data_IF_291199567681
#
_entry.id   IF_291199567681
#
_cell.length_a   1.000
_cell.length_b   1.000
_cell.length_c   1.000
_cell.angle_alpha   90.00
_cell.angle_beta   90.00
_cell.angle_gamma   90.00
#
_symmetry.space_group_name_H-M   'P 1'
#
loop_
_entity.id
_entity.type
_entity.pdbx_description
1 polymer ?
#
# COMPACT_ATOMS: atom_id res chain seq x y z
N UNK A 1 23.50 59.34 -73.51
CA UNK A 1 22.42 58.14 -72.67
C UNK A 1 22.98 57.81 -71.54
N UNK A 2 22.78 57.85 -70.23
CA UNK A 2 23.12 57.68 -69.21
C UNK A 2 22.45 56.77 -68.52
N UNK A 3 22.71 55.39 -68.49
CA UNK A 3 22.12 54.14 -67.73
C UNK A 3 22.31 54.07 -65.97
N UNK A 4 21.35 54.35 -65.70
CA UNK A 4 21.53 53.77 -64.13
C UNK A 4 21.37 52.50 -63.70
N UNK A 5 21.74 52.08 -62.85
CA UNK A 5 22.05 50.71 -62.75
C UNK A 5 21.33 50.89 -61.05
N UNK A 6 20.04 50.32 -61.01
CA UNK A 6 19.28 50.26 -59.40
C UNK A 6 20.09 49.09 -58.70
N UNK A 7 20.42 49.51 -57.73
CA UNK A 7 21.25 48.16 -56.89
C UNK A 7 19.86 47.76 -55.63
N UNK A 8 19.91 47.06 -55.67
CA UNK A 8 18.61 46.37 -55.12
C UNK A 8 19.09 45.67 -53.86
N UNK A 9 19.37 46.13 -52.26
CA UNK A 9 19.47 45.40 -51.05
C UNK A 9 18.27 44.74 -50.62
N UNK A 10 18.50 43.63 -50.74
CA UNK A 10 17.60 42.47 -50.02
C UNK A 10 18.10 42.82 -48.42
N UNK A 11 17.39 43.62 -47.84
CA UNK A 11 17.13 43.28 -46.08
C UNK A 11 16.49 41.90 -46.12
N UNK A 12 17.36 41.07 -45.69
CA UNK A 12 16.64 39.31 -44.93
C UNK A 12 16.67 40.49 -43.15
N UNK A 13 15.23 40.27 -42.91
CA UNK A 13 14.83 40.55 -41.27
C UNK A 13 14.52 39.12 -41.07
N UNK A 14 15.76 38.58 -40.36
CA UNK A 14 16.22 37.64 -39.24
C UNK A 14 15.14 37.55 -38.23
N UNK A 15 14.30 37.12 -37.91
CA UNK A 15 13.20 36.99 -37.11
C UNK A 15 13.80 35.37 -36.07
N UNK A 16 14.60 36.01 -35.06
CA UNK A 16 14.62 35.14 -34.24
C UNK A 16 13.36 35.02 -33.28
N UNK A 17 12.98 33.65 -33.40
CA UNK A 17 12.07 33.20 -32.67
C UNK A 17 12.99 32.88 -31.53
N UNK A 18 12.76 33.18 -30.28
CA UNK A 18 12.98 33.03 -28.91
C UNK A 18 11.84 32.26 -28.59
N UNK A 19 12.61 30.78 -28.90
CA UNK A 19 11.43 29.44 -28.04
C UNK A 19 11.93 29.91 -26.53
N UNK A 20 11.51 30.44 -25.44
CA UNK A 20 10.98 30.66 -24.63
C UNK A 20 10.94 28.65 -23.95
N UNK A 21 11.35 27.65 -24.27
CA UNK A 21 11.10 26.66 -23.54
C UNK A 21 11.13 26.66 -21.97
N UNK A 22 9.83 26.85 -21.68
CA UNK A 22 9.77 26.70 -20.09
C UNK A 22 9.87 25.09 -19.83
N UNK A 23 11.06 24.70 -19.24
CA UNK A 23 11.37 23.65 -18.88
C UNK A 23 9.68 22.88 -17.80
N UNK A 24 8.65 22.60 -18.43
CA UNK A 24 7.97 21.62 -17.67
C UNK A 24 9.02 20.99 -17.03
N UNK A 25 9.43 20.80 -16.21
CA UNK A 25 10.03 19.78 -15.25
C UNK A 25 8.53 18.87 -14.88
N UNK A 26 8.57 17.91 -15.54
CA UNK A 26 7.72 16.64 -15.31
C UNK A 26 8.31 16.50 -13.84
N UNK A 27 8.37 16.88 -12.94
CA UNK A 27 8.27 16.29 -11.61
C UNK A 27 7.99 14.93 -11.71
N UNK A 28 9.23 14.15 -11.68
CA UNK A 28 9.54 12.72 -11.52
C UNK A 28 8.85 12.41 -10.30
N UNK A 29 7.81 12.18 -9.63
CA UNK A 29 7.95 11.54 -8.09
C UNK A 29 9.48 11.02 -7.79
N UNK A 30 9.42 11.70 -7.00
CA UNK A 30 10.99 12.02 -6.03
C UNK A 30 10.68 10.83 -4.81
N UNK A 31 10.52 9.46 -5.35
CA UNK A 31 10.00 8.12 -4.48
C UNK A 31 11.16 7.61 -4.52
N UNK A 32 11.52 7.11 -3.63
CA UNK A 32 12.72 6.33 -3.80
C UNK A 32 11.74 4.79 -3.18
N UNK A 33 12.06 3.56 -3.63
CA UNK A 33 11.98 2.27 -3.20
C UNK A 33 12.52 1.99 -2.03
N UNK A 34 11.98 2.07 -1.13
CA UNK A 34 12.42 1.68 0.34
C UNK A 34 12.26 0.36 0.81
N UNK A 35 11.61 -0.47 0.51
CA UNK A 35 10.67 -2.08 1.06
C UNK A 35 9.85 -2.71 -0.30
N UNK A 36 10.34 -3.54 -0.59
CA UNK A 36 9.71 -4.77 -1.74
C UNK A 36 9.24 -6.02 -0.80
N UNK A 37 8.03 -6.30 -0.56
CA UNK A 37 7.87 -7.98 -1.11
C UNK A 37 7.02 -8.29 -2.07
N UNK A 38 7.66 -9.63 -2.64
CA UNK A 38 7.17 -10.28 -3.63
C UNK A 38 6.58 -11.55 -3.42
N UNK A 39 6.69 -11.77 -2.31
CA UNK A 39 6.40 -13.47 -1.50
C UNK A 39 6.60 -14.35 -2.82
N UNK A 40 7.71 -14.38 -3.12
CA UNK A 40 8.68 -15.11 -4.03
C UNK A 40 9.47 -15.96 -3.58
N UNK A 41 9.59 -16.25 -2.29
CA UNK A 41 10.51 -17.19 -1.39
C UNK A 41 9.08 -18.81 -0.75
N UNK A 42 9.91 -19.33 -0.21
CA UNK A 42 9.23 -20.84 -0.13
C UNK A 42 8.27 -20.52 1.06
N UNK A 43 8.71 -19.98 2.04
CA UNK A 43 8.01 -19.89 3.45
C UNK A 43 7.73 -18.25 3.29
N UNK A 44 6.40 -17.82 4.14
CA UNK A 44 6.44 -16.23 4.71
C UNK A 44 7.65 -16.11 4.97
N UNK A 45 7.92 -14.75 5.57
CA UNK A 45 8.85 -14.61 6.16
C UNK A 45 8.37 -13.94 7.48
N UNK A 46 8.50 -15.06 8.55
CA UNK A 46 7.95 -14.71 10.26
C UNK A 46 8.72 -13.59 10.77
N UNK A 47 9.66 -13.27 9.99
CA UNK A 47 10.27 -11.79 11.01
C UNK A 47 9.63 -10.70 10.48
N UNK A 48 9.52 -10.73 9.20
CA UNK A 48 8.27 -9.60 8.76
C UNK A 48 7.21 -9.66 8.95
N UNK A 49 5.90 -10.78 8.87
CA UNK A 49 4.80 -11.04 8.86
C UNK A 49 4.28 -12.12 10.16
N UNK A 50 3.54 -11.45 10.72
CA UNK A 50 2.78 -12.03 12.30
C UNK A 50 1.25 -12.60 11.38
N UNK A 51 1.00 -13.95 11.22
CA UNK A 51 0.23 -14.56 10.83
C UNK A 51 -1.30 -14.79 12.31
N UNK A 52 -1.95 -13.81 12.58
CA UNK A 52 -2.86 -14.09 13.49
C UNK A 52 -3.87 -15.32 13.28
N UNK A 53 -4.16 -15.82 14.82
CA UNK A 53 -4.97 -16.87 15.32
C UNK A 53 -5.96 -16.27 16.10
N UNK A 54 -7.02 -16.17 15.98
CA UNK A 54 -8.32 -15.75 17.12
C UNK A 54 -9.42 -16.23 16.46
N UNK A 55 -10.31 -16.27 16.78
CA UNK A 55 -11.91 -15.99 16.86
C UNK A 55 -12.66 -15.21 17.36
N UNK A 56 -11.95 -13.81 17.82
CA UNK A 56 -12.51 -13.13 18.67
C UNK A 56 -13.62 -12.25 17.73
N UNK A 57 -13.59 -12.62 16.84
CA UNK A 57 -14.59 -11.77 15.65
C UNK A 57 -14.08 -9.92 15.02
N UNK A 58 -12.60 -9.69 15.49
CA UNK A 58 -12.48 -8.78 14.82
C UNK A 58 -12.65 -6.83 15.47
N UNK A 59 -13.31 -7.11 16.76
CA UNK A 59 -14.35 -6.24 16.93
C UNK A 59 -15.66 -5.67 16.09
N UNK A 60 -15.81 -6.57 15.38
CA UNK A 60 -16.92 -6.63 14.28
C UNK A 60 -17.60 -7.65 14.07
N UNK A 61 -17.95 -8.40 15.04
CA UNK A 61 -18.71 -10.07 14.90
C UNK A 61 -18.36 -10.60 14.05
N UNK A 62 -17.33 -10.68 13.51
CA UNK A 62 -16.92 -11.73 12.13
C UNK A 62 -16.75 -12.91 12.55
N UNK A 63 -17.38 -13.64 11.89
CA UNK A 63 -18.18 -15.31 11.66
C UNK A 63 -16.59 -16.07 11.58
N UNK A 64 -15.50 -16.24 10.75
CA UNK A 64 -14.24 -16.70 11.19
C UNK A 64 -13.11 -17.16 12.07
N UNK A 65 -12.69 -17.75 11.90
CA UNK A 65 -11.45 -18.14 13.24
C UNK A 65 -10.62 -18.32 11.97
N UNK A 66 -9.87 -16.73 12.38
CA UNK A 66 -8.44 -16.70 11.55
C UNK A 66 -7.41 -17.64 12.23
N UNK A 67 -6.64 -18.33 10.76
CA UNK A 67 -5.95 -19.42 11.68
C UNK A 67 -4.76 -19.59 10.44
N UNK A 68 -3.63 -20.12 10.78
CA UNK A 68 -2.62 -20.74 10.00
C UNK A 68 -2.49 -21.19 8.71
N UNK A 69 -3.83 -22.25 8.53
CA UNK A 69 -3.98 -22.95 7.51
C UNK A 69 -4.97 -21.86 6.15
N UNK A 70 -4.98 -20.46 6.67
CA UNK A 70 -5.98 -19.49 5.99
C UNK A 70 -4.50 -18.44 5.49
N UNK A 71 -3.42 -18.70 5.80
CA UNK A 71 -2.65 -18.25 5.10
C UNK A 71 -1.48 -19.08 4.71
N UNK A 72 -1.09 -18.94 3.27
CA UNK A 72 0.12 -19.81 1.88
C UNK A 72 0.35 -18.96 1.01
N UNK A 73 1.69 -19.11 0.67
CA UNK A 73 2.41 -18.52 -0.23
C UNK A 73 1.77 -19.84 -1.11
N UNK A 74 1.03 -19.21 -2.53
CA UNK A 74 0.99 -20.28 -3.33
C UNK A 74 0.91 -19.50 -4.88
N UNK A 75 0.61 -20.46 -5.96
CA UNK A 75 0.56 -19.79 -7.26
C UNK A 75 -1.13 -19.25 -7.98
N UNK A 76 -1.21 -18.12 -8.19
CA UNK A 76 -2.73 -17.60 -8.73
C UNK A 76 -2.82 -18.20 -10.15
N UNK A 77 -3.94 -19.15 -10.01
CA UNK A 77 -3.99 -20.24 -11.24
C UNK A 77 -4.37 -19.10 -12.40
N UNK A 78 -4.53 -18.38 -12.55
CA UNK A 78 -4.74 -17.30 -14.00
C UNK A 78 -3.25 -16.79 -14.78
N UNK A 79 -2.60 -16.44 -13.69
CA UNK A 79 -1.58 -15.98 -14.24
C UNK A 79 0.07 -16.23 -13.94
N UNK A 80 0.06 -17.47 -13.38
CA UNK A 80 1.04 -18.39 -13.05
C UNK A 80 2.03 -17.77 -11.42
N UNK A 81 1.27 -16.34 -10.94
CA UNK A 81 2.45 -15.56 -9.84
C UNK A 81 1.89 -16.40 -8.80
N UNK A 82 3.48 -16.53 -7.77
CA UNK A 82 3.17 -16.76 -6.62
C UNK A 82 2.95 -15.41 -5.71
N UNK A 83 2.05 -15.90 -4.63
CA UNK A 83 1.35 -14.56 -3.87
C UNK A 83 0.74 -15.11 -2.93
N UNK A 84 0.71 -14.03 -1.88
CA UNK A 84 0.51 -14.31 -0.46
C UNK A 84 -0.94 -14.50 -0.47
N UNK A 85 -1.42 -15.62 -0.06
CA UNK A 85 -2.69 -16.04 -0.41
C UNK A 85 -4.02 -16.13 0.73
N UNK A 86 -4.75 -15.58 1.20
CA UNK A 86 -5.33 -15.25 2.32
C UNK A 86 -6.82 -16.30 1.90
N UNK A 87 -7.25 -16.89 2.67
CA UNK A 87 -8.35 -18.39 2.16
C UNK A 87 -9.43 -18.30 2.63
N UNK A 88 -10.51 -18.08 2.62
CA UNK A 88 -11.67 -18.45 3.59
C UNK A 88 -12.18 -19.76 3.19
N UNK A 89 -12.74 -20.67 3.82
CA UNK A 89 -13.00 -21.70 4.24
C UNK A 89 -14.66 -21.89 5.13
N UNK A 90 -15.78 -22.64 4.59
CA UNK A 90 -16.31 -22.71 4.99
C UNK A 90 -16.16 -24.66 5.90
N UNK A 91 -16.12 -24.24 7.44
CA UNK A 91 -16.13 -25.56 7.98
C UNK A 91 -16.11 -25.12 9.34
N UNK A 92 -16.47 -26.43 10.03
CA UNK A 92 -15.97 -26.16 11.44
C UNK A 92 -14.71 -26.44 12.21
N UNK A 93 -14.20 -25.14 12.68
CA UNK A 93 -13.27 -24.92 13.42
C UNK A 93 -13.18 -24.03 14.70
N UNK A 94 -12.39 -24.62 15.87
CA UNK A 94 -12.76 -23.99 17.06
C UNK A 94 -13.66 -23.46 17.40
N UNK A 95 -15.03 -23.83 17.00
CA UNK A 95 -16.52 -23.42 17.35
C UNK A 95 -17.30 -22.32 16.67
N UNK A 96 -16.08 -22.13 15.51
CA UNK A 96 -16.29 -21.30 14.47
C UNK A 96 -17.15 -22.02 12.93
N UNK A 97 -18.01 -21.74 12.04
CA UNK A 97 -18.32 -22.32 10.92
C UNK A 97 -17.42 -21.88 9.46
N UNK A 98 -16.36 -20.97 9.62
CA UNK A 98 -15.65 -21.18 8.78
C UNK A 98 -14.16 -20.65 9.25
N UNK A 99 -13.19 -20.75 8.38
CA UNK A 99 -11.82 -20.32 8.67
C UNK A 99 -11.52 -19.06 7.91
N UNK A 100 -10.41 -18.41 8.08
CA UNK A 100 -9.67 -17.77 6.98
C UNK A 100 -8.22 -17.07 7.27
N UNK A 101 -7.81 -16.17 6.65
CA UNK A 101 -6.30 -15.63 6.61
C UNK A 101 -6.36 -14.02 7.06
N UNK A 102 -5.56 -13.92 7.61
CA UNK A 102 -4.76 -11.73 8.42
C UNK A 102 -3.79 -12.57 8.87
N UNK A 103 -3.27 -11.10 8.06
CA UNK A 103 -1.41 -11.03 8.36
C UNK A 103 -1.29 -9.68 8.57
N UNK A 104 -0.33 -9.55 9.47
CA UNK A 104 0.33 -8.12 9.84
C UNK A 104 1.82 -7.80 10.10
N UNK A 105 2.37 -6.90 10.09
CA UNK A 105 3.58 -6.30 10.26
C UNK A 105 3.93 -5.97 11.73
N UNK A 106 3.04 -5.81 12.63
CA UNK A 106 2.80 -4.81 13.81
C UNK A 106 4.18 -5.36 14.62
N UNK A 107 5.18 -4.37 15.00
CA UNK A 107 6.33 -4.59 15.77
C UNK A 107 7.68 -4.80 14.85
N UNK A 108 7.19 -5.26 13.70
CA UNK A 108 8.81 -6.29 12.49
C UNK A 108 8.39 -5.08 11.82
N UNK A 109 7.56 -4.81 10.60
CA UNK A 109 7.96 -3.81 10.05
C UNK A 109 6.71 -2.75 9.86
N UNK A 110 7.19 -1.31 10.24
CA UNK A 110 6.16 -0.17 10.42
C UNK A 110 6.88 0.77 9.14
N UNK A 111 6.53 2.13 9.06
CA UNK A 111 6.52 3.63 8.39
C UNK A 111 5.83 4.69 8.91
N UNK A 112 6.49 5.85 8.43
CA UNK A 112 5.67 6.82 8.70
C UNK A 112 5.78 7.37 7.38
N UNK A 113 4.95 7.98 6.85
CA UNK A 113 5.04 8.63 5.70
C UNK A 113 5.40 8.16 4.05
N UNK A 114 5.03 8.54 2.81
CA UNK A 114 5.86 8.03 1.49
C UNK A 114 4.53 7.46 0.91
N UNK A 115 4.48 6.64 -0.07
CA UNK A 115 3.80 5.61 -0.75
C UNK A 115 3.80 4.43 -0.57
N UNK A 116 2.71 3.75 -0.70
CA UNK A 116 2.46 2.24 -0.38
C UNK A 116 1.82 1.97 -1.34
N UNK A 117 1.77 1.06 -2.57
CA UNK A 117 1.34 -0.20 -3.39
C UNK A 117 1.23 -1.41 -3.11
N UNK A 118 0.48 -1.73 -3.03
CA UNK A 118 0.12 -3.28 -3.18
C UNK A 118 -1.21 -4.20 -4.42
N UNK A 119 -0.72 -4.88 -5.06
CA UNK A 119 -1.14 -5.56 -6.16
C UNK A 119 -1.75 -6.96 -5.84
N UNK A 120 -3.30 -6.27 -6.00
CA UNK A 120 -4.44 -7.22 -5.05
C UNK A 120 -5.31 -8.03 -5.79
N UNK A 121 -5.51 -9.28 -6.49
CA UNK A 121 -6.55 -9.90 -6.60
C UNK A 121 -7.58 -9.61 -5.54
N UNK A 122 -8.81 -9.26 -5.20
CA UNK A 122 -10.21 -9.73 -4.47
C UNK A 122 -10.74 -10.52 -5.24
N UNK A 123 -11.44 -11.91 -4.33
CA UNK A 123 -12.05 -12.84 -4.51
C UNK A 123 -13.89 -12.15 -5.21
N UNK A 124 -14.75 -12.97 -5.84
CA UNK A 124 -16.18 -12.52 -5.71
C UNK A 124 -16.54 -12.98 -4.08
N UNK A 125 -17.04 -11.51 -4.07
CA UNK A 125 -16.87 -11.57 -2.55
C UNK A 125 -18.25 -11.84 -2.49
N UNK A 126 -19.31 -11.76 -3.42
CA UNK A 126 -20.92 -12.31 -3.33
C UNK A 126 -21.39 -11.63 -2.25
N UNK A 127 -21.93 -12.45 -1.88
CA UNK A 127 -22.83 -11.80 0.22
C UNK A 127 -21.73 -12.49 0.95
N UNK A 128 -21.26 -11.61 1.94
CA UNK A 128 -20.48 -11.65 3.13
C UNK A 128 -18.99 -11.86 2.97
N UNK A 129 -18.13 -12.07 1.98
CA UNK A 129 -16.66 -11.72 2.26
C UNK A 129 -16.48 -10.24 1.94
N UNK A 130 -15.37 -9.93 3.02
CA UNK A 130 -14.86 -8.81 3.29
C UNK A 130 -13.42 -8.89 3.59
N UNK A 131 -12.87 -8.89 2.06
CA UNK A 131 -11.37 -8.73 1.93
C UNK A 131 -10.71 -7.09 2.34
N UNK A 132 -9.85 -6.62 2.65
CA UNK A 132 -9.10 -5.30 3.22
C UNK A 132 -7.69 -5.62 3.37
N UNK A 133 -6.97 -4.15 3.23
CA UNK A 133 -5.83 -4.18 3.01
C UNK A 133 -5.81 -2.91 3.26
N UNK A 134 -5.44 -2.47 4.68
CA UNK A 134 -5.10 -1.36 5.74
C UNK A 134 -3.71 -1.69 6.86
N UNK A 135 -3.98 -0.05 7.33
CA UNK A 135 -2.94 0.21 8.51
C UNK A 135 -3.46 0.36 9.77
N UNK A 136 -2.44 0.50 10.61
CA UNK A 136 -2.40 0.93 12.49
C UNK A 136 -1.47 1.20 12.46
N UNK A 137 -1.48 2.38 13.61
CA UNK A 137 -0.77 2.78 14.52
C UNK A 137 0.50 1.87 14.95
N UNK A 138 1.78 1.92 15.10
CA UNK A 138 2.42 0.63 15.59
C UNK A 138 2.33 0.80 17.07
N UNK A 139 1.96 1.97 18.08
CA UNK A 139 1.59 1.99 19.36
C UNK A 139 -0.01 1.72 19.92
N UNK A 140 -0.51 0.44 18.73
CA UNK A 140 -1.57 -0.17 19.19
C UNK A 140 -1.74 -0.80 20.92
N UNK A 141 -0.17 -1.54 20.95
CA UNK A 141 -0.64 -1.98 22.27
C UNK A 141 0.04 -1.63 23.25
N UNK A 142 0.46 -0.40 23.03
CA UNK A 142 0.67 0.88 24.34
C UNK A 142 -1.26 1.96 24.47
N UNK A 143 -1.82 2.48 23.48
CA UNK A 143 -2.46 3.32 23.33
C UNK A 143 -3.74 2.75 23.21
N UNK A 144 -4.02 0.96 22.17
CA UNK A 144 -5.24 0.66 21.76
C UNK A 144 -5.69 1.30 20.62
N UNK A 145 -7.41 0.78 20.44
CA UNK A 145 -7.86 1.52 19.11
C UNK A 145 -9.18 2.30 19.85
N UNK A 146 -9.63 3.12 19.19
CA UNK A 146 -8.94 3.87 18.01
C UNK A 146 -7.92 5.09 17.96
N UNK A 147 -7.06 5.21 19.25
CA UNK A 147 -5.91 5.57 19.67
C UNK A 147 -4.96 6.00 18.45
N UNK A 148 -4.47 4.64 18.32
CA UNK A 148 -3.53 4.35 17.43
C UNK A 148 -3.91 4.65 16.47
N UNK A 149 -4.93 5.39 15.77
CA UNK A 149 -5.16 5.38 14.24
C UNK A 149 -5.47 4.13 13.75
N UNK A 150 -6.47 4.31 12.58
CA UNK A 150 -6.56 3.50 11.49
C UNK A 150 -6.77 3.62 10.18
N UNK A 151 -5.96 3.15 8.97
CA UNK A 151 -6.46 3.67 7.58
C UNK A 151 -6.25 2.26 6.85
N UNK A 152 -7.62 2.62 6.19
CA UNK A 152 -8.01 1.38 5.41
C UNK A 152 -7.99 1.85 3.89
N UNK A 153 -6.98 1.22 3.64
CA UNK A 153 -6.54 1.70 2.16
C UNK A 153 -7.22 0.92 1.20
N UNK A 154 -8.10 -0.33 1.50
CA UNK A 154 -9.23 -0.34 0.37
C UNK A 154 -10.12 -1.62 1.58
N UNK A 155 -11.25 -1.49 1.15
CA UNK A 155 -11.98 -2.39 1.43
C UNK A 155 -13.25 -2.69 0.57
N UNK A 156 -13.91 -3.98 0.59
CA UNK A 156 -14.59 -4.56 -0.42
C UNK A 156 -15.57 -5.12 0.25
N UNK A 157 -17.29 -5.68 -0.19
CA UNK A 157 -17.89 -6.17 0.26
C UNK A 157 -19.16 -5.75 1.34
N UNK A 158 -19.26 -4.09 1.55
CA UNK A 158 -19.79 -3.19 2.62
C UNK A 158 -21.24 -3.97 1.83
N UNK A 159 -22.23 -3.50 3.33
CA UNK A 159 -23.67 -4.03 2.83
C UNK A 159 -24.14 -2.89 1.84
N UNK A 160 -24.10 -1.36 1.78
CA UNK A 160 -25.10 -0.84 0.67
C UNK A 160 -24.67 -1.61 -0.67
N UNK A 161 -23.07 -1.99 -0.93
CA UNK A 161 -22.46 -2.59 -2.51
C UNK A 161 -23.91 -3.62 -2.13
N UNK A 162 -23.38 -4.46 -1.72
CA UNK A 162 -24.95 -5.97 -1.59
C UNK A 162 -25.72 -5.82 -1.67
N UNK A 163 -26.72 -4.49 -1.16
CA UNK A 163 -28.28 -4.17 -1.16
C UNK A 163 -28.32 -3.39 -2.63
N UNK A 164 -27.39 -2.93 -3.15
CA UNK A 164 -27.50 -2.12 -4.80
C UNK A 164 -27.51 -3.39 -5.42
N UNK A 165 -26.73 -4.74 -5.64
CA UNK A 165 -26.32 -5.30 -6.48
C UNK A 165 -24.91 -4.70 -6.92
N UNK A 166 -24.07 -4.25 -6.49
CA UNK A 166 -22.97 -3.38 -6.80
C UNK A 166 -21.73 -3.61 -6.38
N UNK A 167 -21.50 -5.21 -4.99
CA UNK A 167 -20.52 -5.26 -4.30
C UNK A 167 -19.18 -5.78 -5.21
N UNK A 168 -19.22 -6.30 -6.42
CA UNK A 168 -18.25 -6.70 -6.69
C UNK A 168 -17.74 -5.47 -7.48
N UNK A 169 -18.00 -4.27 -7.24
CA UNK A 169 -17.17 -3.00 -7.55
C UNK A 169 -17.42 -1.69 -6.71
N UNK A 170 -18.17 -2.06 -5.82
CA UNK A 170 -18.10 -0.82 -4.93
C UNK A 170 -17.73 -1.65 -3.58
N UNK A 171 -16.49 -0.36 -3.41
CA UNK A 171 -15.53 -0.40 -2.21
C UNK A 171 -15.21 1.63 -1.80
N UNK A 172 -14.38 1.11 -0.77
CA UNK A 172 -14.21 1.97 0.05
C UNK A 172 -12.41 2.55 0.68
N UNK A 173 -12.49 3.82 0.80
CA UNK A 173 -10.96 3.94 1.72
C UNK A 173 -11.97 4.84 2.97
N UNK A 174 -10.90 4.39 3.89
CA UNK A 174 -11.47 5.06 5.45
C UNK A 174 -10.32 5.35 6.48
N UNK A 175 -10.93 6.48 7.30
CA UNK A 175 -9.46 6.56 8.14
C UNK A 175 -10.44 6.74 9.96
N UNK A 176 -10.27 6.59 10.51
CA UNK A 176 -10.65 5.89 12.00
C UNK A 176 -9.55 7.05 12.77
N UNK A 177 -10.08 7.31 14.12
CA UNK A 177 -9.44 8.21 14.99
C UNK A 177 -10.60 8.26 16.85
N UNK A 178 -9.78 8.38 17.38
CA UNK A 178 -10.89 9.02 19.00
C UNK A 178 -10.32 8.42 20.15
N UNK A 179 -11.24 8.83 21.23
CA UNK A 179 -10.77 8.79 22.49
C UNK A 179 -11.01 7.19 23.05
N UNK A 180 -12.04 6.90 22.62
CA UNK A 180 -12.40 5.14 23.06
C UNK A 180 -13.83 4.71 21.63
N UNK A 181 -13.66 3.64 21.64
CA UNK A 181 -14.60 2.93 21.10
C UNK A 181 -15.96 3.27 21.07
N UNK A 182 -16.65 3.72 21.36
CA UNK A 182 -17.76 4.72 21.34
C UNK A 182 -17.97 6.24 21.16
N UNK A 183 -16.55 6.67 20.60
CA UNK A 183 -16.52 8.00 20.60
C UNK A 183 -15.45 8.10 19.14
N UNK A 184 -15.51 7.02 18.37
CA UNK A 184 -14.67 6.63 16.97
C UNK A 184 -15.46 8.23 15.80
N UNK A 185 -14.15 8.48 15.58
CA UNK A 185 -14.63 9.91 14.41
C UNK A 185 -13.75 9.20 13.51
N UNK A 186 -14.77 8.54 12.07
CA UNK A 186 -14.83 8.17 10.85
C UNK A 186 -14.94 8.83 9.73
N UNK A 187 -13.69 8.97 9.34
CA UNK A 187 -14.15 9.49 7.14
C UNK A 187 -13.96 8.41 6.29
N UNK A 188 -14.96 7.95 6.19
CA UNK A 188 -15.35 6.75 5.05
C UNK A 188 -16.09 7.41 3.40
N UNK A 189 -15.10 7.18 2.42
CA UNK A 189 -15.61 7.77 1.17
C UNK A 189 -15.39 6.63 0.29
N UNK A 190 -16.77 6.07 -0.20
CA UNK A 190 -17.01 5.02 -1.20
C UNK A 190 -17.54 5.46 -2.28
N UNK A 191 -17.02 4.40 -3.27
CA UNK A 191 -17.03 4.76 -4.81
C UNK A 191 -17.60 3.38 -5.19
N UNK A 192 -17.93 3.96 -6.56
CA UNK A 192 -18.33 2.65 -7.54
C UNK A 192 -18.39 2.87 -9.00
N UNK A 193 -17.34 2.03 -9.11
CA UNK A 193 -16.77 1.54 -10.61
C UNK A 193 -17.53 1.18 -11.69
N UNK A 194 -17.63 1.89 -12.77
CA UNK A 194 -18.62 1.08 -14.18
C UNK A 194 -18.08 -0.04 -14.47
N UNK A 195 -17.11 -0.99 -13.37
CA UNK A 195 -16.71 -2.32 -13.90
C UNK A 195 -16.89 -2.92 -12.97
N UNK A 196 -16.95 -4.68 -12.85
CA UNK A 196 -15.84 -5.37 -11.28
C UNK A 196 -14.58 -4.99 -11.23
N UNK A 197 -14.31 -4.94 -9.92
CA UNK A 197 -13.05 -4.97 -9.39
C UNK A 197 -12.47 -6.89 -9.10
N UNK A 198 -13.33 -7.34 -8.68
CA UNK A 198 -13.24 -8.75 -8.70
C UNK A 198 -12.28 -9.64 -9.58
N UNK A 199 -11.60 -10.74 -9.42
CA UNK A 199 -10.99 -11.95 -9.93
C UNK A 199 -10.07 -11.37 -11.43
N UNK A 200 -9.64 -9.88 -10.91
CA UNK A 200 -8.55 -9.27 -11.32
C UNK A 200 -7.68 -8.70 -10.30
N UNK A 201 -6.47 -8.66 -11.22
CA UNK A 201 -5.17 -7.74 -9.92
C UNK A 201 -5.29 -6.21 -10.59
N UNK A 202 -5.53 -5.34 -9.31
CA UNK A 202 -5.29 -3.95 -9.46
C UNK A 202 -4.29 -3.79 -8.04
N UNK A 203 -3.97 -2.26 -8.75
CA UNK A 203 -2.77 -1.55 -7.78
C UNK A 203 -3.95 -0.64 -6.97
N UNK A 204 -3.51 -1.31 -5.69
CA UNK A 204 -3.83 -0.07 -4.93
C UNK A 204 -2.84 0.86 -4.24
N UNK A 205 -2.97 2.24 -4.31
CA UNK A 205 -1.59 2.89 -3.94
C UNK A 205 -2.23 4.15 -3.19
N UNK A 206 -1.86 4.24 -1.91
CA UNK A 206 -1.85 5.18 -1.43
C UNK A 206 -1.05 6.57 -0.52
N UNK A 207 -0.94 7.90 -1.15
CA UNK A 207 -0.26 8.67 -0.69
C UNK A 207 -0.38 9.32 0.39
N UNK A 208 0.87 8.99 1.03
CA UNK A 208 0.43 9.41 2.45
C UNK A 208 1.72 10.68 2.96
N UNK A 209 1.15 11.81 3.01
CA UNK A 209 2.19 12.62 3.13
C UNK A 209 1.74 13.39 4.85
N UNK A 210 2.79 14.44 5.54
CA UNK A 210 2.17 15.00 6.75
C UNK A 210 1.04 16.01 6.43
N UNK A 211 0.30 16.28 5.48
CA UNK A 211 -0.84 17.31 5.78
C UNK A 211 -2.00 16.45 4.83
N UNK A 212 -1.83 15.40 3.79
CA UNK A 212 -2.56 14.56 3.60
C UNK A 212 -2.34 13.07 2.90
N UNK A 213 -3.32 12.52 3.10
CA UNK A 213 -3.81 10.93 2.81
C UNK A 213 -4.54 10.66 1.44
N UNK A 214 -4.20 10.57 0.38
CA UNK A 214 -5.03 9.80 -1.06
C UNK A 214 -4.96 8.87 -1.80
N UNK A 215 -5.62 8.01 -1.65
CA UNK A 215 -5.72 6.73 -2.11
C UNK A 215 -6.57 6.59 -3.73
N UNK A 216 -5.90 5.66 -4.40
CA UNK A 216 -6.03 5.35 -5.84
C UNK A 216 -6.14 3.39 -5.84
N UNK A 217 -6.65 3.52 -7.28
CA UNK A 217 -6.80 1.79 -7.59
C UNK A 217 -6.46 2.40 -9.36
N UNK A 218 -5.10 1.47 -9.64
CA UNK A 218 -4.69 1.65 -11.00
C UNK A 218 -3.61 3.20 -11.59
N UNK A 219 -3.31 3.63 -10.42
CA UNK A 219 -2.89 5.29 -10.93
C UNK A 219 -1.62 4.94 -11.86
N UNK A 220 -0.86 3.52 -11.87
CA UNK A 220 0.20 3.58 -12.73
C UNK A 220 -0.30 3.08 -14.05
N UNK A 221 -1.13 2.47 -14.19
CA UNK A 221 -1.69 2.63 -15.29
C UNK A 221 -2.47 3.65 -15.82
N UNK A 222 -3.05 4.82 -15.13
CA UNK A 222 -4.16 5.60 -15.78
C UNK A 222 -3.57 6.96 -14.60
N UNK A 223 -2.30 7.71 -15.01
CA UNK A 223 -1.86 8.48 -13.99
C UNK A 223 -2.87 9.94 -13.94
N UNK A 224 -4.44 10.16 -14.72
CA UNK A 224 -5.09 10.47 -14.93
C UNK A 224 -6.31 10.20 -13.39
N UNK A 225 -6.34 8.96 -12.99
CA UNK A 225 -7.30 8.72 -12.09
C UNK A 225 -7.62 9.83 -10.69
N UNK A 226 -8.85 9.88 -10.88
CA UNK A 226 -8.76 10.41 -10.09
C UNK A 226 -8.75 9.84 -8.08
N UNK A 227 -8.42 10.37 -7.19
CA UNK A 227 -8.68 9.62 -5.90
C UNK A 227 -9.91 8.87 -5.86
N UNK A 228 -10.03 7.92 -5.33
CA UNK A 228 -11.44 7.75 -4.22
C UNK A 228 -11.48 7.63 -3.01
N UNK A 229 -10.67 8.12 -2.27
CA UNK A 229 -9.97 8.71 -0.96
C UNK A 229 -9.49 10.07 -0.95
N UNK A 230 -9.23 11.02 -0.20
CA UNK A 230 -8.61 11.99 -0.01
C UNK A 230 -9.14 12.54 1.45
N UNK A 231 -8.32 13.18 2.53
CA UNK A 231 -8.12 13.81 3.45
C UNK A 231 -7.47 14.60 3.34
N UNK A 232 -7.46 15.78 4.58
CA UNK A 232 -5.96 16.24 5.08
C UNK A 232 -6.34 16.13 6.29
N UNK A 233 -4.62 16.11 6.61
CA UNK A 233 -4.56 15.68 7.89
C UNK A 233 -3.84 17.12 8.97
N UNK A 234 -5.86 17.55 9.17
CA UNK A 234 -5.88 19.05 9.73
C UNK A 234 -5.14 18.84 11.39
N UNK A 235 -4.57 19.32 11.92
CA UNK A 235 -4.44 20.16 13.21
C UNK A 235 -5.77 20.41 14.48
N UNK A 236 -5.77 19.76 15.18
CA UNK A 236 -6.72 20.04 16.09
C UNK A 236 -6.21 19.87 17.82
N UNK A 237 -6.70 20.85 18.58
CA UNK A 237 -6.21 20.72 20.08
C UNK A 237 -6.44 19.74 20.59
N UNK A 238 -7.49 18.63 20.38
CA UNK A 238 -7.87 17.27 21.45
C UNK A 238 -6.85 16.46 20.46
N UNK A 239 -6.38 15.92 21.81
CA UNK A 239 -4.82 14.79 20.92
C UNK A 239 -5.27 13.41 20.34
N UNK A 240 -6.89 13.46 20.55
CA UNK A 240 -7.39 12.57 19.96
C UNK A 240 -8.38 12.10 18.90
N UNK A 241 -8.41 13.31 18.39
CA UNK A 241 -9.61 13.71 17.14
C UNK A 241 -7.85 14.78 16.10
N UNK A 242 -6.58 15.37 16.70
CA UNK A 242 -5.73 15.81 15.90
C UNK A 242 -5.23 14.63 14.89
N UNK A 243 -6.09 15.03 13.74
CA UNK A 243 -5.52 13.71 12.46
C UNK A 243 -3.86 14.07 12.02
N UNK A 244 -3.18 15.22 11.88
CA UNK A 244 -1.64 15.53 11.90
C UNK A 244 -1.38 14.81 12.98
N UNK A 245 -1.89 14.36 14.19
CA UNK A 245 -0.50 13.75 15.11
C UNK A 245 -1.10 12.31 15.16
N UNK A 246 -2.70 12.16 14.93
CA UNK A 246 -2.77 10.13 15.36
C UNK A 246 -2.20 9.89 13.98
N UNK A 247 -2.40 10.31 12.66
CA UNK A 247 -1.82 10.20 11.86
C UNK A 247 -0.36 10.18 10.77
N UNK A 248 0.66 10.62 12.02
CA UNK A 248 2.02 11.18 11.94
C UNK A 248 2.57 10.64 12.94
N UNK A 249 2.43 9.25 12.64
CA UNK A 249 2.70 8.21 13.56
C UNK A 249 3.09 7.15 13.18
N UNK A 250 4.09 6.36 13.16
CA UNK A 250 4.37 4.79 12.54
C UNK A 250 2.94 3.79 12.39
N UNK A 251 3.09 3.37 11.22
CA UNK A 251 2.44 2.70 10.73
C UNK A 251 2.64 1.28 10.71
N UNK A 252 1.87 -0.13 11.26
CA UNK A 252 1.96 -1.37 10.44
C UNK A 252 0.88 -1.52 9.17
N UNK A 253 1.31 -2.63 8.85
CA UNK A 253 0.57 -3.35 7.08
C UNK A 253 -0.44 -4.24 7.99
N UNK A 254 -1.86 -4.73 7.52
CA UNK A 254 -2.60 -5.72 8.05
C UNK A 254 -3.09 -6.15 6.68
N UNK A 255 -3.34 -6.92 6.33
CA UNK A 255 -4.32 -7.71 5.10
C UNK A 255 -4.89 -9.23 5.87
N UNK A 256 -6.48 -8.96 5.28
CA UNK A 256 -7.37 -9.96 5.76
C UNK A 256 -8.14 -10.33 4.68
N UNK A 257 -8.91 -11.52 4.78
CA UNK A 257 -10.20 -11.89 4.21
C UNK A 257 -11.49 -12.47 5.28
N UNK A 258 -12.09 -11.24 5.94
CA UNK A 258 -12.95 -11.10 7.20
C UNK A 258 -14.65 -12.08 6.91
N UNK A 259 -15.12 -12.81 7.10
CA UNK A 259 -16.36 -13.38 6.81
C UNK A 259 -17.49 -13.34 7.65
N UNK A 260 -18.46 -12.14 6.90
CA UNK A 260 -19.47 -11.85 7.42
C UNK A 260 -19.31 -10.67 9.19
N UNK A 261 -20.56 -10.47 9.22
CA UNK A 261 -19.87 -9.29 10.35
C UNK A 261 -20.79 -7.95 10.12
N UNK A 262 -20.26 -7.07 10.67
CA UNK A 262 -20.74 -5.90 11.03
C UNK A 262 -20.99 -5.05 9.36
N UNK A 263 -19.37 -5.24 8.56
CA UNK A 263 -19.08 -4.34 7.70
C UNK A 263 -20.29 -4.62 6.42
N UNK A 264 -20.39 -6.05 5.79
CA UNK A 264 -21.37 -6.81 5.07
C UNK A 264 -23.11 -6.81 5.92
N UNK A 265 -23.31 -6.27 6.94
CA UNK A 265 -24.32 -6.59 7.52
C UNK A 265 -24.82 -7.99 7.59
N UNK A 266 -24.12 -9.05 6.97
CA UNK A 266 -23.89 -10.55 7.51
C UNK A 266 -23.54 -11.35 9.17
N UNK A 267 -24.32 -11.58 9.48
CA UNK A 267 -23.80 -11.73 10.99
C UNK A 267 -23.85 -13.56 11.15
N UNK A 268 -24.35 -14.76 10.04
CA UNK A 268 -24.96 -16.00 9.98
C UNK A 268 -24.11 -16.79 8.67
N UNK A 269 -23.01 -17.71 9.02
CA UNK A 269 -22.68 -18.53 7.80
C UNK A 269 -23.81 -19.02 7.24
N UNK A 270 -24.93 -18.92 6.87
CA UNK A 270 -25.76 -19.51 5.93
C UNK A 270 -26.60 -18.23 5.00
N UNK A 271 -25.77 -16.96 5.80
CA UNK A 271 -26.15 -15.53 4.86
C UNK A 271 -24.91 -15.80 3.86
N UNK A 272 -23.84 -16.20 4.04
CA UNK A 272 -22.46 -16.13 3.32
C UNK A 272 -22.96 -16.80 1.97
N UNK A 273 -23.25 -16.39 0.88
CA UNK A 273 -23.31 -17.02 -0.04
C UNK A 273 -22.03 -17.32 -0.97
N UNK A 274 -20.85 -16.51 -0.96
CA UNK A 274 -19.79 -16.28 -0.81
C UNK A 274 -19.01 -17.44 -1.34
N UNK A 275 -19.15 -18.65 0.05
CA UNK A 275 -18.42 -19.62 0.06
C UNK A 275 -19.43 -20.84 -0.15
N UNK A 276 -20.53 -20.64 -0.04
CA UNK A 276 -21.66 -21.76 -0.50
C UNK A 276 -21.07 -22.24 -1.95
N UNK A 277 -19.92 -22.35 -2.89
CA UNK A 277 -19.54 -23.26 -3.62
C UNK A 277 -17.86 -24.06 -3.49
N UNK A 278 -17.54 -23.84 -1.87
CA UNK A 278 -16.24 -23.74 -1.84
C UNK A 278 -15.66 -22.78 -1.65
N UNK A 279 -13.92 -23.02 -1.42
CA UNK A 279 -13.13 -21.64 -0.31
C UNK A 279 -13.19 -20.52 -1.57
N UNK A 280 -12.89 -19.05 -0.64
CA UNK A 280 -12.48 -18.26 -1.83
C UNK A 280 -10.90 -17.52 -1.38
N UNK A 281 -10.32 -16.73 -2.57
CA UNK A 281 -9.14 -16.43 -1.70
C UNK A 281 -8.96 -15.07 -2.25
N UNK A 282 -8.88 -14.15 -1.47
CA UNK A 282 -7.67 -13.17 -1.89
C UNK A 282 -5.96 -13.17 -2.55
N UNK A 283 -5.72 -12.85 -3.48
CA UNK A 283 -4.02 -12.93 -3.74
C UNK A 283 -3.29 -11.56 -3.69
N UNK A 284 -2.65 -11.49 -2.77
CA UNK A 284 -1.03 -10.22 -3.01
C UNK A 284 -0.10 -10.59 -4.13
N UNK A 285 0.04 -10.12 -4.88
CA UNK A 285 1.31 -10.53 -5.92
C UNK A 285 2.34 -10.06 -5.18
N UNK A 286 2.49 -8.66 -4.98
CA UNK A 286 3.45 -7.86 -4.26
C UNK A 286 2.96 -7.06 -3.54
N UNK A 287 3.96 -6.08 -2.37
CA UNK A 287 3.34 -5.05 -1.69
C UNK A 287 4.91 -4.04 -1.55
N UNK A 288 4.67 -2.91 -1.98
CA UNK A 288 5.87 -1.81 -2.04
C UNK A 288 6.07 -0.57 -0.98
N UNK A 289 6.81 -0.07 -0.66
CA UNK A 289 7.13 0.86 -0.10
C UNK A 289 7.87 1.52 -0.49
N UNK A 290 7.47 3.30 -0.72
CA UNK A 290 8.31 4.18 -1.45
C UNK A 290 7.88 5.65 -0.67
N UNK A 291 9.63 6.04 -0.35
CA UNK A 291 10.00 6.89 0.22
C UNK A 291 10.57 8.28 -0.07
N UNK A 292 10.37 9.61 -0.29
CA UNK A 292 11.24 10.95 -0.57
C UNK A 292 12.69 11.19 -0.04
N UNK A 293 12.92 10.92 1.31
CA UNK A 293 13.99 10.97 1.69
C UNK A 293 13.69 12.03 2.76
N UNK A 294 12.66 12.52 3.37
CA UNK A 294 12.50 13.68 4.23
C UNK A 294 13.05 13.34 5.70
N UNK A 295 12.97 14.43 6.35
CA UNK A 295 13.33 14.13 7.32
C UNK A 295 12.07 13.79 8.62
N UNK A 296 10.66 13.46 8.09
CA UNK A 296 9.49 13.45 8.55
C UNK A 296 9.47 11.79 8.40
N UNK A 297 9.89 11.11 7.41
CA UNK A 297 9.94 9.81 7.13
C UNK A 297 10.65 8.75 7.60
N UNK A 298 10.04 7.82 8.52
CA UNK A 298 10.62 6.49 8.78
C UNK A 298 10.55 5.31 8.09
N UNK A 299 11.45 4.29 8.11
CA UNK A 299 11.10 2.98 8.00
C UNK A 299 11.48 2.18 8.72
N UNK A 300 11.40 0.98 9.25
CA UNK A 300 11.70 -0.21 9.61
C UNK A 300 11.31 -1.26 9.70
N UNK A 301 12.34 -2.41 9.16
CA UNK A 301 12.24 -3.57 9.22
C UNK A 301 13.09 -4.12 9.34
N UNK A 302 12.79 -5.77 9.82
CA UNK A 302 13.84 -6.63 10.48
C UNK A 302 14.54 -7.11 9.12
N UNK A 303 13.96 -7.44 7.83
CA UNK A 303 14.93 -7.83 6.82
C UNK A 303 15.43 -6.40 6.08
N UNK A 304 16.66 -6.66 5.76
CA UNK A 304 17.30 -5.44 4.85
C UNK A 304 16.65 -5.58 3.83
N UNK A 305 16.21 -4.31 3.07
CA UNK A 305 15.53 -4.39 1.64
C UNK A 305 16.43 -4.77 0.53
N UNK A 306 16.02 -6.04 0.19
CA UNK A 306 16.67 -6.49 -1.40
C UNK A 306 17.45 -4.83 -2.26
N UNK A 307 17.90 -4.29 -1.94
CA UNK A 307 18.68 -3.23 -2.88
C UNK A 307 17.90 -3.29 -4.34
N UNK A 308 16.89 -3.49 -4.51
CA UNK A 308 16.03 -3.06 -6.06
C UNK A 308 16.75 -1.97 -7.10
N UNK A 309 18.23 -3.05 -7.89
CA UNK A 309 18.46 -1.83 -8.99
C UNK A 309 17.49 -0.95 -9.84
N UNK A 310 17.55 -0.06 -10.18
CA UNK A 310 16.57 0.84 -10.73
C UNK A 310 16.55 0.25 -12.66
N UNK A 311 15.31 -0.27 -13.06
CA UNK A 311 15.43 -0.96 -13.93
C UNK A 311 16.09 -0.53 -15.08
N UNK A 312 17.20 -1.16 -15.69
CA UNK A 312 17.81 -0.04 -16.88
C UNK A 312 18.97 -0.14 -16.80
N UNK A 313 19.82 -1.47 -15.96
CA UNK A 313 21.38 -1.66 -16.19
C UNK A 313 21.72 -3.10 -16.33
N UNK A 314 22.24 -3.40 -17.47
CA UNK A 314 22.61 -4.57 -18.04
C UNK A 314 23.28 -5.12 -16.86
N UNK A 315 22.84 -6.86 -16.76
CA UNK A 315 23.25 -7.82 -15.79
C UNK A 315 24.91 -7.83 -15.54
N UNK A 316 25.15 -7.69 -14.10
CA UNK A 316 26.36 -8.21 -13.39
C UNK A 316 25.78 -8.88 -13.02
N UNK A 317 26.98 -10.00 -12.64
CA UNK A 317 26.85 -11.65 -12.25
C UNK A 317 26.99 -11.14 -10.23
N UNK A 318 26.04 -11.94 -10.18
CA UNK A 318 25.59 -12.44 -8.67
C UNK A 318 27.05 -12.15 -7.53
N UNK A 319 27.30 -10.83 -6.96
CA UNK A 319 28.20 -10.55 -6.14
C UNK A 319 27.02 -10.83 -4.59
N UNK A 320 27.59 -12.40 -4.06
CA UNK A 320 27.28 -12.74 -2.36
C UNK A 320 27.91 -11.99 -1.46
N UNK A 321 27.08 -11.22 -0.80
CA UNK A 321 28.05 -9.91 0.09
C UNK A 321 27.86 -10.53 1.13
N UNK A 322 29.30 -11.46 1.41
CA UNK A 322 29.41 -11.93 3.23
C UNK A 322 29.45 -10.72 4.15
N UNK A 323 29.82 -9.79 4.21
CA UNK A 323 29.67 -8.52 5.27
C UNK A 323 28.50 -7.32 4.55
N UNK A 324 28.08 -6.47 5.70
CA UNK A 324 26.81 -5.04 5.28
C UNK A 324 28.10 -4.24 5.38
N UNK A 325 27.57 -3.30 4.07
CA UNK A 325 28.63 -2.01 4.01
C UNK A 325 27.80 -0.99 5.25
N UNK A 326 28.06 -0.20 5.86
CA UNK A 326 28.23 0.60 7.49
C UNK A 326 27.83 1.80 6.60
N UNK A 327 27.76 3.08 6.86
CA UNK A 327 27.54 4.13 6.70
C UNK A 327 28.13 5.21 8.08
N UNK A 328 29.39 5.84 7.53
CA UNK A 328 30.31 6.60 8.39
C UNK A 328 30.22 7.70 8.09
N UNK A 329 30.04 8.89 9.30
CA UNK A 329 30.49 10.25 9.52
C UNK A 329 32.29 10.15 9.81
N UNK A 330 32.90 10.74 8.81
CA UNK A 330 34.15 11.49 9.34
C UNK A 330 34.38 12.99 8.94
N UNK A 331 34.39 13.70 9.55
CA UNK A 331 35.13 15.06 9.62
C UNK A 331 33.53 15.33 9.41
N UNK A 332 32.72 15.33 9.80
CA UNK A 332 31.43 15.79 9.25
C UNK A 332 30.76 15.14 7.43
N UNK A 333 31.15 14.42 6.89
CA UNK A 333 31.51 13.91 5.79
C UNK A 333 30.68 12.87 5.51
N UNK A 334 29.59 12.20 5.09
CA UNK A 334 29.67 10.98 4.70
C UNK A 334 30.07 10.03 3.53
N UNK A 335 30.31 8.67 4.80
CA UNK A 335 31.19 7.81 3.59
C UNK A 335 30.71 6.31 3.85
N UNK A 336 30.46 5.40 3.04
CA UNK A 336 30.10 3.86 3.04
C UNK A 336 31.77 2.86 3.04
N UNK A 337 31.11 2.48 4.37
CA UNK A 337 32.79 1.22 4.84
C UNK A 337 32.10 0.20 4.45
N UNK A 338 32.89 -0.77 3.93
CA UNK A 338 33.33 -2.28 3.27
C UNK A 338 34.36 -2.68 3.37
N UNK A 339 33.95 -3.95 4.10
CA UNK A 339 35.51 -5.42 4.00
C UNK A 339 36.91 -3.80 4.58
N UNK A 340 36.67 -3.15 5.62
CA UNK A 340 37.86 -2.39 5.80
C UNK A 340 37.62 -1.07 4.71
N UNK A 341 37.38 -0.74 3.74
CA UNK A 341 37.69 0.19 2.41
C UNK A 341 36.69 1.24 2.85
N UNK A 342 36.60 2.47 2.21
CA UNK A 342 36.03 3.76 2.71
C UNK A 342 35.52 3.82 1.13
N UNK A 343 34.38 4.26 0.89
CA UNK A 343 33.71 4.54 -0.41
C UNK A 343 32.86 6.18 0.09
N UNK A 344 33.05 7.11 -1.65
CA UNK A 344 32.12 8.09 -1.21
C UNK A 344 30.73 7.36 -1.55
N UNK A 345 29.69 8.66 -1.04
CA UNK A 345 28.17 8.37 -1.67
C UNK A 345 27.91 7.96 -3.07
N UNK A 346 29.07 8.40 -3.85
CA UNK A 346 28.73 7.64 -5.42
C UNK A 346 29.10 6.17 -5.79
N UNK A 347 30.00 6.02 -4.29
CA UNK A 347 30.35 4.08 -4.52
C UNK A 347 31.57 4.27 -5.58
N UNK A 348 32.39 5.03 -5.14
CA UNK A 348 34.14 5.29 -5.72
C UNK A 348 35.03 5.09 -4.40
N UNK A 349 36.05 4.13 -4.19
CA UNK A 349 37.04 3.67 -3.23
C UNK A 349 37.73 5.01 -3.01
N UNK A 350 38.18 5.65 -1.77
CA UNK A 350 38.80 6.10 -1.31
C UNK A 350 40.25 5.93 -1.03
#
# INVERSE_FOLDING_TARGET
MKTFLIQNSKFIILFAILLTLSPNRLIADDYTLVWNEDFTDATLDRNVWNIEVNGDGGGNNELQYYCEKGVTLDVEPTTGKRCLVLTATKEDYKGKKCTSGRVNTKNNLYYTFGKIEARIKFPNTANGLWPAFWQMGNDFDQVGWPRCGETDLIELGHADGIKKGTQDRYFNGAMHLGSAWNTVWCDAQSTTYPYSVEDTFHIITMEWTPTSITMYMDKDANPGVKPYFSAKLEHNDDPYYNRSLVFGKPNFIIANLAVGGNFPGIHNISGITALANGPRSMYIDWIRIYQQGTDKETFVSPSPSDAIEPAGGTAVDNITLTHPAQKVIINGQLYIQKDGQLYNVVGQPL
#
